data_IF_424158338740
#
_entry.id   IF_424158338740
#
_cell.length_a   1.000
_cell.length_b   1.000
_cell.length_c   1.000
_cell.angle_alpha   90.00
_cell.angle_beta   90.00
_cell.angle_gamma   90.00
#
_symmetry.space_group_name_H-M   'P 1'
#
loop_
_entity.id
_entity.type
_entity.pdbx_description
1 polymer ?
#
# COMPACT_ATOMS: atom_id res chain seq x y z
N UNK A 1 38.72 -51.87 -17.85
CA UNK A 1 36.82 -52.86 -17.84
C UNK A 1 36.27 -52.69 -16.15
N UNK A 2 35.09 -52.61 -16.59
CA UNK A 2 34.33 -52.42 -15.46
C UNK A 2 34.20 -51.19 -14.36
N UNK A 3 33.26 -50.53 -14.49
CA UNK A 3 32.67 -49.63 -13.70
C UNK A 3 32.01 -50.23 -12.46
N UNK A 4 31.45 -49.94 -11.26
CA UNK A 4 30.26 -49.88 -10.76
C UNK A 4 30.67 -48.51 -9.59
N UNK A 5 29.22 -48.41 -9.96
CA UNK A 5 28.46 -47.09 -8.79
C UNK A 5 27.66 -47.61 -8.01
N UNK A 6 27.83 -47.48 -6.39
CA UNK A 6 26.59 -47.64 -5.54
C UNK A 6 27.06 -46.66 -5.00
N UNK A 7 25.28 -45.71 -4.91
CA UNK A 7 24.47 -44.94 -3.76
C UNK A 7 23.72 -45.84 -2.64
N UNK A 8 23.68 -45.35 -2.00
CA UNK A 8 22.79 -45.05 -0.57
C UNK A 8 22.95 -45.65 0.71
N UNK A 9 23.10 -45.26 1.70
CA UNK A 9 22.06 -44.33 2.11
C UNK A 9 22.00 -44.15 4.03
N UNK A 10 21.99 -42.71 4.17
CA UNK A 10 21.41 -42.40 5.44
C UNK A 10 22.66 -42.97 6.55
N UNK A 11 22.94 -42.07 7.05
CA UNK A 11 22.67 -41.78 9.05
C UNK A 11 22.27 -40.33 9.38
N UNK A 12 21.06 -40.03 9.59
CA UNK A 12 20.35 -38.97 9.93
C UNK A 12 20.81 -38.84 11.04
N UNK A 13 22.05 -37.25 11.21
CA UNK A 13 22.07 -36.36 12.00
C UNK A 13 20.95 -35.80 12.84
N UNK A 14 19.81 -36.82 13.35
CA UNK A 14 18.98 -35.86 14.41
C UNK A 14 19.55 -34.70 15.42
N UNK A 15 20.54 -33.85 14.96
CA UNK A 15 20.35 -32.56 15.95
C UNK A 15 21.07 -31.56 14.96
N UNK A 16 20.29 -30.43 15.10
CA UNK A 16 20.26 -29.41 14.03
C UNK A 16 18.75 -29.25 12.91
N UNK A 17 17.63 -29.63 13.70
CA UNK A 17 16.75 -29.41 13.71
C UNK A 17 16.65 -27.32 14.10
N UNK A 18 17.02 -26.54 13.10
CA UNK A 18 17.39 -25.14 13.81
C UNK A 18 15.45 -24.84 13.56
N UNK A 19 15.33 -24.55 14.11
CA UNK A 19 14.21 -23.45 14.21
C UNK A 19 13.96 -22.13 13.78
N UNK A 20 14.92 -22.05 12.00
CA UNK A 20 15.80 -20.70 11.77
C UNK A 20 14.68 -20.47 10.26
N UNK A 21 13.53 -21.60 10.40
CA UNK A 21 12.70 -21.28 8.78
C UNK A 21 11.19 -20.77 9.01
N UNK A 22 10.75 -21.19 10.19
CA UNK A 22 9.76 -20.74 10.88
C UNK A 22 8.99 -19.41 11.10
N UNK A 23 9.83 -18.51 10.47
CA UNK A 23 9.50 -17.25 10.81
C UNK A 23 9.62 -16.45 9.31
N UNK A 24 9.73 -17.31 8.49
CA UNK A 24 9.71 -16.85 7.08
C UNK A 24 8.49 -17.20 5.85
N UNK A 25 7.43 -17.98 6.44
CA UNK A 25 6.53 -17.92 5.93
C UNK A 25 5.06 -17.38 5.61
N UNK A 26 4.61 -16.91 4.68
CA UNK A 26 2.81 -16.27 4.92
C UNK A 26 2.48 -17.24 5.75
N UNK A 27 1.87 -16.40 6.59
CA UNK A 27 0.59 -17.06 7.72
C UNK A 27 -0.95 -16.29 7.50
N UNK A 28 -1.92 -16.99 8.01
CA UNK A 28 -3.06 -16.52 8.04
C UNK A 28 -3.27 -15.56 9.18
N UNK A 29 -3.47 -14.34 9.11
CA UNK A 29 -3.70 -13.59 10.47
C UNK A 29 -3.95 -14.07 11.82
N UNK A 30 -3.05 -14.27 12.84
CA UNK A 30 -3.58 -14.90 14.03
C UNK A 30 -4.57 -13.61 14.86
N UNK A 31 -5.11 -14.07 16.00
CA UNK A 31 -5.91 -13.48 16.48
C UNK A 31 -6.25 -11.85 16.80
N UNK A 32 -4.82 -12.11 17.41
CA UNK A 32 -4.54 -10.26 17.71
C UNK A 32 -3.71 -9.19 15.74
N UNK A 33 -3.70 -10.09 14.98
CA UNK A 33 -3.52 -9.18 13.54
C UNK A 33 -5.05 -9.08 13.11
N UNK A 34 -5.81 -10.20 13.27
CA UNK A 34 -7.34 -9.83 12.86
C UNK A 34 -8.39 -9.00 13.42
N UNK A 35 -8.19 -8.87 14.59
CA UNK A 35 -8.50 -7.24 15.36
C UNK A 35 -8.05 -5.90 14.46
N UNK A 36 -6.69 -5.96 14.35
CA UNK A 36 -5.73 -5.37 14.00
C UNK A 36 -6.81 -4.78 12.95
N UNK A 37 -6.73 -5.39 11.81
CA UNK A 37 -7.33 -5.38 10.50
C UNK A 37 -8.70 -5.11 10.32
N UNK A 38 -9.57 -5.77 11.75
CA UNK A 38 -10.86 -5.48 11.75
C UNK A 38 -11.05 -4.00 12.51
N UNK A 39 -10.28 -3.59 13.17
CA UNK A 39 -10.58 -2.22 13.85
C UNK A 39 -9.81 -1.32 12.52
N UNK A 40 -9.27 -1.68 11.83
CA UNK A 40 -8.38 -1.01 10.18
C UNK A 40 -10.10 -0.90 9.46
N UNK A 41 -10.53 -1.98 9.17
CA UNK A 41 -11.96 -1.77 8.15
C UNK A 41 -12.90 -1.10 8.55
N UNK A 42 -13.30 -1.06 10.36
CA UNK A 42 -13.96 -0.20 10.91
C UNK A 42 -13.90 1.44 10.99
N UNK A 43 -12.29 1.42 11.36
CA UNK A 43 -11.93 2.75 10.74
C UNK A 43 -12.47 3.57 9.24
N UNK A 44 -11.84 2.42 8.64
CA UNK A 44 -12.26 3.16 6.95
C UNK A 44 -14.32 2.93 6.79
N UNK A 45 -14.70 2.14 7.32
CA UNK A 45 -16.11 2.37 7.32
C UNK A 45 -16.39 3.77 7.81
N UNK A 46 -15.94 4.28 8.80
CA UNK A 46 -16.38 5.30 9.67
C UNK A 46 -15.45 6.99 9.45
N UNK A 47 -14.97 6.62 7.71
CA UNK A 47 -14.93 7.53 7.13
C UNK A 47 -15.94 8.31 6.49
N UNK A 48 -16.59 9.65 7.13
CA UNK A 48 -17.71 10.42 6.49
C UNK A 48 -17.37 11.97 6.00
N UNK A 49 -18.09 11.98 4.80
CA UNK A 49 -18.04 13.42 4.40
C UNK A 49 -18.79 14.72 5.13
N UNK A 50 -18.83 14.67 5.95
CA UNK A 50 -19.78 15.51 6.78
C UNK A 50 -19.73 17.00 7.01
N UNK A 51 -18.74 17.46 6.62
CA UNK A 51 -18.38 19.03 6.51
C UNK A 51 -16.64 19.28 5.74
N UNK A 52 -16.72 20.21 4.75
CA UNK A 52 -15.71 20.51 4.41
C UNK A 52 -15.27 21.51 5.31
N UNK A 53 -13.72 20.91 5.27
CA UNK A 53 -12.62 21.66 6.04
C UNK A 53 -12.16 23.39 5.55
N UNK A 54 -12.28 22.94 4.06
CA UNK A 54 -11.79 23.53 2.33
C UNK A 54 -12.55 24.92 1.67
N UNK A 55 -12.17 25.00 0.95
CA UNK A 55 -12.97 26.00 0.52
C UNK A 55 -13.52 25.30 -0.56
N UNK A 56 -14.96 25.75 -1.02
CA UNK A 56 -15.65 24.45 -1.60
C UNK A 56 -15.33 24.52 -3.48
N UNK A 57 -15.35 25.74 -3.41
CA UNK A 57 -14.94 25.59 -5.22
C UNK A 57 -13.21 25.23 -5.57
N UNK A 58 -12.67 25.30 -4.52
CA UNK A 58 -11.51 24.72 -5.03
C UNK A 58 -11.47 23.23 -4.37
N UNK A 59 -12.58 22.50 -3.55
CA UNK A 59 -12.47 21.27 -3.46
C UNK A 59 -13.35 20.60 -4.89
N UNK A 60 -14.40 21.69 -5.29
CA UNK A 60 -14.73 21.16 -6.36
C UNK A 60 -14.16 20.93 -7.66
N UNK A 61 -12.78 21.81 -7.76
CA UNK A 61 -11.42 22.05 -8.80
C UNK A 61 -10.74 20.33 -8.47
N UNK A 62 -10.46 20.12 -7.48
CA UNK A 62 -9.50 19.57 -7.51
C UNK A 62 -9.46 18.11 -6.93
N UNK A 63 -10.74 17.85 -6.45
CA UNK A 63 -10.78 16.34 -5.74
C UNK A 63 -10.78 15.43 -7.21
N UNK A 64 -10.07 14.52 -7.13
CA UNK A 64 -10.19 13.31 -8.16
C UNK A 64 -10.87 11.61 -7.76
N UNK A 65 -11.43 11.94 -6.61
CA UNK A 65 -12.05 10.97 -5.98
C UNK A 65 -13.03 10.50 -6.67
N UNK A 66 -14.41 11.08 -6.84
CA UNK A 66 -15.15 10.35 -7.76
C UNK A 66 -14.87 10.18 -9.02
N UNK A 67 -14.08 10.24 -9.70
CA UNK A 67 -13.43 9.86 -11.00
C UNK A 67 -12.95 8.70 -11.05
N UNK A 68 -11.72 8.98 -10.16
CA UNK A 68 -11.21 7.39 -10.09
C UNK A 68 -11.80 6.08 -9.63
N UNK A 69 -12.57 6.17 -8.29
CA UNK A 69 -13.20 5.29 -7.82
C UNK A 69 -14.51 5.17 -8.03
N UNK A 70 -15.01 5.99 -8.81
CA UNK A 70 -16.36 5.55 -10.17
C UNK A 70 -17.85 6.31 -8.65
N UNK A 71 -17.54 6.41 -7.31
CA UNK A 71 -18.24 6.68 -6.56
C UNK A 71 -17.98 8.11 -5.40
N UNK A 72 -18.78 8.68 -4.85
CA UNK A 72 -18.54 9.52 -4.28
C UNK A 72 -18.03 9.38 -2.71
N UNK A 73 -17.16 10.31 -2.22
CA UNK A 73 -16.34 10.18 -1.13
C UNK A 73 -17.36 9.34 0.16
N UNK A 74 -17.18 8.52 0.43
CA UNK A 74 -17.95 7.19 1.34
C UNK A 74 -16.90 6.27 2.22
N UNK A 75 -17.06 6.04 3.56
CA UNK A 75 -16.55 4.72 3.87
C UNK A 75 -17.13 3.91 3.81
N UNK A 76 -17.88 3.64 3.80
CA UNK A 76 -18.92 2.16 3.37
C UNK A 76 -18.50 1.91 1.95
N UNK A 77 -18.73 2.69 1.27
CA UNK A 77 -18.71 2.54 -0.26
C UNK A 77 -16.71 2.23 -0.70
N UNK A 78 -15.87 3.04 -0.14
CA UNK A 78 -14.28 2.66 -0.25
C UNK A 78 -14.55 1.36 0.80
N UNK A 79 -15.26 0.90 1.76
CA UNK A 79 -14.78 -0.71 2.52
C UNK A 79 -15.07 -1.50 1.34
N UNK A 80 -16.18 -1.56 0.41
CA UNK A 80 -16.75 -2.47 -0.02
C UNK A 80 -16.05 -2.44 -1.52
N UNK A 81 -15.32 -1.37 -2.12
CA UNK A 81 -14.33 -1.11 -3.38
C UNK A 81 -13.17 -1.98 -2.35
N UNK A 82 -12.56 -1.80 -1.64
CA UNK A 82 -11.56 -2.43 -1.47
C UNK A 82 -11.77 -4.29 -0.94
N UNK A 83 -13.15 -4.50 -0.61
CA UNK A 83 -13.17 -5.57 -0.30
C UNK A 83 -13.26 -6.73 -1.83
N UNK A 84 -14.08 -5.68 -2.82
CA UNK A 84 -14.19 -5.99 -3.87
C UNK A 84 -12.65 -6.62 -4.81
N UNK A 85 -11.66 -6.01 -4.00
CA UNK A 85 -10.30 -6.74 -4.39
C UNK A 85 -9.32 -7.26 -3.85
N UNK A 86 -9.42 -6.88 -2.75
CA UNK A 86 -8.68 -8.00 -1.95
C UNK A 86 -9.86 -9.05 -0.79
N UNK A 87 -9.03 -10.09 -1.35
CA UNK A 87 -9.95 -11.27 -0.85
C UNK A 87 -9.21 -12.18 0.31
N UNK A 88 -8.36 -12.05 0.55
CA UNK A 88 -6.96 -12.52 1.60
C UNK A 88 -6.15 -11.53 2.14
N UNK A 89 -5.93 -11.49 3.15
CA UNK A 89 -4.95 -10.94 4.14
C UNK A 89 -3.89 -12.03 4.47
N UNK A 90 -2.73 -12.08 4.65
CA UNK A 90 -1.78 -13.18 4.74
C UNK A 90 -0.54 -11.66 5.58
N UNK A 91 0.55 -12.62 6.67
CA UNK A 91 1.12 -12.14 7.23
C UNK A 91 2.91 -12.90 7.12
N UNK A 92 3.71 -11.77 7.07
CA UNK A 92 4.81 -12.24 6.30
C UNK A 92 6.06 -11.38 5.69
N UNK A 93 7.08 -12.01 5.74
CA UNK A 93 8.04 -11.16 5.33
C UNK A 93 7.68 -10.10 3.50
N UNK A 94 7.75 -9.16 3.89
CA UNK A 94 7.65 -8.06 2.88
C UNK A 94 8.84 -7.18 2.26
N UNK A 95 9.99 -7.93 2.95
CA UNK A 95 11.21 -7.31 2.33
C UNK A 95 11.42 -5.93 2.78
N UNK A 96 11.43 -5.09 1.36
CA UNK A 96 11.95 -3.59 1.82
C UNK A 96 10.42 -2.75 1.48
N UNK A 97 9.04 -3.28 1.45
CA UNK A 97 8.18 -3.22 1.37
C UNK A 97 6.97 -3.22 2.43
N UNK A 98 6.02 -2.15 2.91
CA UNK A 98 5.35 -2.37 4.25
C UNK A 98 4.41 -3.33 4.00
N UNK A 99 3.62 -3.74 2.95
CA UNK A 99 2.87 -4.32 2.62
C UNK A 99 2.72 -4.73 0.61
N UNK A 100 2.52 -6.15 -0.22
CA UNK A 100 2.99 -6.30 -1.28
C UNK A 100 1.41 -6.38 -2.00
N UNK A 101 0.38 -6.52 -3.09
CA UNK A 101 -0.32 -7.47 -3.72
C UNK A 101 0.09 -8.41 -4.47
N UNK A 102 -0.66 -9.53 -4.54
CA UNK A 102 0.28 -10.56 -5.40
C UNK A 102 -1.25 -11.50 -5.73
N UNK A 103 -1.62 -11.85 -6.86
CA UNK A 103 -3.15 -12.73 -6.59
C UNK A 103 -4.35 -12.51 -5.94
N UNK A 104 -4.94 -11.73 -5.65
CA UNK A 104 -5.84 -11.16 -4.96
C UNK A 104 -5.99 -11.68 -3.63
N UNK A 105 -4.58 -11.55 -2.98
CA UNK A 105 -3.86 -11.66 -1.83
C UNK A 105 -3.39 -10.07 -1.47
N UNK A 106 -3.66 -9.71 -0.07
CA UNK A 106 -2.59 -8.54 0.63
C UNK A 106 -2.02 -8.96 1.75
N UNK A 107 -0.42 -9.36 1.28
CA UNK A 107 0.54 -9.83 2.50
C UNK A 107 1.21 -8.27 3.26
N UNK A 108 0.52 -8.24 4.14
CA UNK A 108 1.15 -7.34 5.43
C UNK A 108 2.31 -7.19 6.04
N UNK A 109 3.02 -6.73 6.24
CA UNK A 109 4.62 -6.83 6.82
C UNK A 109 4.40 -6.28 8.27
N UNK A 110 5.48 -6.93 9.01
CA UNK A 110 5.31 -6.77 10.21
C UNK A 110 4.98 -5.05 11.18
N UNK A 111 5.47 -3.96 10.61
CA UNK A 111 5.42 -2.28 10.24
C UNK A 111 4.42 -1.72 9.96
N UNK A 112 3.49 -3.13 9.05
CA UNK A 112 1.95 -1.86 8.43
C UNK A 112 1.69 -1.55 9.83
N UNK A 113 1.17 -2.76 11.08
CA UNK A 113 0.41 -2.28 12.43
C UNK A 113 1.13 -1.35 12.78
N UNK A 114 2.34 -0.82 12.92
CA UNK A 114 2.50 0.10 13.49
C UNK A 114 2.19 1.91 13.19
N UNK A 115 1.79 1.73 11.90
CA UNK A 115 1.65 3.05 10.92
C UNK A 115 -0.04 3.69 11.51
N UNK A 116 0.14 4.74 11.48
CA UNK A 116 -1.20 5.53 11.72
C UNK A 116 -1.95 4.89 10.87
N UNK A 117 -3.37 5.13 11.53
CA UNK A 117 -5.23 4.05 10.57
C UNK A 117 -5.20 4.76 9.06
N UNK A 118 -4.61 6.28 8.99
CA UNK A 118 -4.67 6.98 7.52
C UNK A 118 -3.93 6.02 6.93
N UNK A 119 -2.86 5.95 6.96
CA UNK A 119 -1.62 5.36 6.44
C UNK A 119 -1.83 4.03 6.04
N UNK A 120 -1.85 3.54 7.31
CA UNK A 120 -2.56 1.54 6.90
C UNK A 120 -3.38 1.64 6.02
N UNK A 121 -4.75 2.45 5.89
CA UNK A 121 -6.01 2.79 4.81
C UNK A 121 -5.15 3.19 3.64
N UNK A 122 -4.30 4.27 3.16
CA UNK A 122 -3.61 4.34 1.94
C UNK A 122 -2.93 3.21 1.74
N UNK A 123 -2.07 2.27 2.60
CA UNK A 123 -1.84 1.50 1.93
C UNK A 123 -2.21 0.39 1.16
N UNK A 124 -3.59 -0.32 1.64
CA UNK A 124 -4.63 -0.83 1.16
C UNK A 124 -4.98 -0.17 -0.35
N UNK A 125 -5.51 0.99 0.17
CA UNK A 125 -6.15 1.07 -1.15
C UNK A 125 -4.90 1.51 -2.27
N UNK A 126 -3.52 1.87 -2.07
CA UNK A 126 -2.57 1.02 -2.96
C UNK A 126 -2.45 -0.03 -3.81
N UNK A 127 -2.09 -0.98 -2.48
CA UNK A 127 -2.27 -2.49 -2.82
C UNK A 127 -3.43 -3.04 -3.66
N UNK A 128 -4.72 -2.36 -3.42
CA UNK A 128 -6.14 -2.60 -4.00
C UNK A 128 -5.70 -2.49 -5.41
N UNK A 129 -5.33 -1.50 -5.80
CA UNK A 129 -5.41 -0.88 -6.95
C UNK A 129 -4.86 -1.97 -8.09
N UNK A 130 -3.57 -2.21 -7.60
CA UNK A 130 -2.91 -3.65 -7.91
C UNK A 130 -3.89 -4.85 -8.38
N UNK A 131 -5.17 -4.77 -7.81
CA UNK A 131 -5.68 -5.98 -8.79
C UNK A 131 -6.61 -5.45 -9.86
N UNK A 132 -6.42 -4.20 -10.34
CA UNK A 132 -7.26 -3.91 -11.17
C UNK A 132 -6.52 -4.53 -12.45
N UNK A 133 -5.31 -4.53 -12.61
CA UNK A 133 -4.51 -5.28 -14.30
C UNK A 133 -3.14 -5.08 -13.85
N UNK A 134 -2.25 -5.40 -14.71
CA UNK A 134 -0.87 -5.33 -14.96
C UNK A 134 -0.11 -4.24 -15.05
N UNK A 135 -1.35 -3.28 -15.71
CA UNK A 135 -1.48 -2.02 -16.46
C UNK A 135 -0.74 -1.02 -14.78
N UNK A 136 -1.68 -1.17 -14.39
CA UNK A 136 -1.44 -0.58 -12.67
C UNK A 136 -0.41 -1.02 -11.94
N UNK A 137 0.91 -1.87 -12.15
CA UNK A 137 2.08 -1.95 -11.45
C UNK A 137 2.95 -0.79 -11.94
N UNK A 138 3.78 -0.81 -11.08
CA UNK A 138 5.04 0.70 -10.89
C UNK A 138 5.81 0.46 -12.04
N UNK A 139 6.08 1.53 -12.25
CA UNK A 139 7.15 2.27 -13.67
C UNK A 139 8.41 2.52 -12.28
N UNK A 140 9.41 2.39 -13.27
CA UNK A 140 10.79 3.22 -12.41
C UNK A 140 10.59 4.29 -12.38
N UNK A 141 10.91 5.15 -10.92
CA UNK A 141 11.29 6.78 -11.52
C UNK A 141 12.43 6.85 -11.87
N UNK A 142 12.52 8.04 -12.43
CA UNK A 142 13.33 8.52 -13.68
C UNK A 142 14.76 8.65 -12.88
N UNK A 143 15.02 9.24 -14.01
CA UNK A 143 16.92 9.25 -13.44
C UNK A 143 17.19 10.95 -12.76
N UNK A 144 18.12 11.11 -11.20
CA UNK A 144 17.67 12.23 -10.78
C UNK A 144 16.28 12.37 -9.94
N UNK A 145 15.33 11.34 -9.71
CA UNK A 145 13.83 11.87 -9.18
C UNK A 145 14.49 12.18 -7.84
N UNK A 146 14.05 13.24 -7.65
CA UNK A 146 14.55 14.41 -6.37
C UNK A 146 13.53 14.51 -5.05
N UNK A 147 12.59 13.68 -5.21
CA UNK A 147 11.47 12.97 -3.73
C UNK A 147 11.92 12.68 -3.21
N UNK A 148 11.96 12.57 -1.67
CA UNK A 148 12.02 12.19 -0.55
C UNK A 148 11.35 11.30 -0.58
N UNK A 149 10.87 9.85 0.34
CA UNK A 149 9.53 9.50 0.98
C UNK A 149 9.40 9.83 2.36
N UNK A 150 8.68 9.81 2.48
CA UNK A 150 7.90 10.32 3.99
C UNK A 150 8.45 9.44 5.44
N UNK A 151 8.54 8.18 4.76
CA UNK A 151 8.82 6.54 4.88
C UNK A 151 10.24 6.12 5.29
N UNK A 152 10.72 6.72 4.25
CA UNK A 152 12.29 6.05 4.08
C UNK A 152 12.98 7.49 3.38
N UNK A 153 13.24 8.51 3.89
CA UNK A 153 14.10 9.74 3.56
C UNK A 153 15.68 9.32 2.86
N UNK A 154 16.01 8.24 3.21
CA UNK A 154 17.64 8.29 2.65
C UNK A 154 17.78 6.98 1.74
N UNK A 155 16.51 6.97 1.63
CA UNK A 155 15.95 5.90 -0.03
C UNK A 155 16.12 6.81 -1.12
N UNK A 156 17.29 6.62 -2.18
CA UNK A 156 16.97 6.91 -3.11
C UNK A 156 15.82 6.02 -4.01
N UNK A 157 15.38 6.74 -4.74
CA UNK A 157 14.30 6.22 -5.74
C UNK A 157 14.43 6.25 -6.68
N UNK A 158 15.42 6.61 -7.28
CA UNK A 158 15.63 6.92 -8.72
C UNK A 158 15.60 5.60 -9.33
N UNK A 159 15.39 5.17 -10.26
CA UNK A 159 15.17 3.93 -11.42
C UNK A 159 14.89 2.92 -9.95
N UNK A 160 14.08 3.24 -9.13
CA UNK A 160 13.09 1.62 -8.33
C UNK A 160 12.16 1.78 -8.92
N UNK A 161 11.75 0.49 -9.16
CA UNK A 161 10.12 0.78 -9.19
C UNK A 161 9.47 0.79 -7.97
N UNK A 162 9.09 2.45 -8.44
CA UNK A 162 8.31 2.96 -7.00
C UNK A 162 7.54 4.22 -7.39
N UNK A 163 7.14 4.22 -9.08
CA UNK A 163 6.44 5.60 -9.81
C UNK A 163 5.55 5.10 -10.56
N UNK A 164 4.37 5.62 -10.77
CA UNK A 164 2.84 5.38 -11.80
C UNK A 164 3.56 6.21 -12.91
N UNK A 165 3.19 5.89 -14.06
CA UNK A 165 2.98 6.52 -15.55
C UNK A 165 1.80 7.25 -16.05
N UNK A 166 0.79 6.68 -14.79
CA UNK A 166 -0.48 6.94 -14.79
C UNK A 166 -1.13 7.67 -13.85
N UNK A 167 -1.72 8.91 -14.04
CA UNK A 167 -3.18 9.42 -13.02
C UNK A 167 -3.37 8.68 -12.40
N UNK A 168 -3.87 7.51 -12.84
CA UNK A 168 -5.42 6.39 -12.60
C UNK A 168 -4.28 5.39 -11.65
N UNK A 169 -2.94 5.10 -11.61
CA UNK A 169 -2.34 4.22 -10.23
C UNK A 169 -2.86 3.85 -9.40
N UNK A 170 -1.62 3.39 -8.44
CA UNK A 170 -1.86 3.03 -7.38
C UNK A 170 -1.57 4.52 -6.33
N UNK A 171 -0.15 5.66 -7.28
CA UNK A 171 -0.25 6.43 -6.01
C UNK A 171 -1.12 7.50 -5.86
N UNK A 172 -2.19 7.55 -8.20
CA UNK A 172 -3.53 8.20 -7.97
C UNK A 172 -4.27 8.29 -7.16
N UNK A 173 -4.51 6.91 -6.56
CA UNK A 173 -5.64 6.47 -6.10
C UNK A 173 -5.49 7.15 -4.36
N UNK A 174 -4.04 7.05 -4.08
CA UNK A 174 -3.36 7.50 -2.89
C UNK A 174 -4.09 8.70 -2.45
N UNK A 175 -3.20 9.64 -3.41
CA UNK A 175 -3.23 11.26 -3.67
C UNK A 175 -5.01 11.35 -3.33
N UNK A 176 -6.07 10.71 -4.47
CA UNK A 176 -7.46 10.95 -4.22
C UNK A 176 -7.55 10.77 -2.67
N UNK A 177 -7.81 10.08 -2.55
CA UNK A 177 -7.94 9.44 -1.08
C UNK A 177 -7.29 10.45 0.08
N UNK A 178 -5.99 10.40 0.35
CA UNK A 178 -5.80 11.33 1.27
C UNK A 178 -6.47 12.86 0.88
N UNK A 179 -6.62 13.14 -0.20
CA UNK A 179 -7.11 14.83 -0.56
C UNK A 179 -8.36 15.04 0.13
N UNK A 180 -9.32 13.85 -0.03
CA UNK A 180 -10.75 14.19 0.62
C UNK A 180 -10.62 13.41 2.52
N UNK A 181 -8.98 12.81 2.95
CA UNK A 181 -8.80 13.24 4.11
C UNK A 181 -8.68 14.34 4.81
N UNK A 182 -7.95 15.16 4.12
CA UNK A 182 -7.49 16.18 4.34
C UNK A 182 -9.11 16.98 4.51
N UNK A 183 -9.55 17.40 3.25
CA UNK A 183 -10.48 18.37 2.23
C UNK A 183 -11.35 18.18 4.06
N UNK A 184 -12.24 16.87 4.18
CA UNK A 184 -12.59 16.64 5.36
C UNK A 184 -12.39 16.71 6.84
N UNK A 185 -11.19 17.39 7.34
CA UNK A 185 -10.72 16.84 8.01
C UNK A 185 -10.36 15.37 8.96
N UNK A 186 -10.44 14.73 7.80
CA UNK A 186 -10.47 13.28 8.70
C UNK A 186 -9.57 12.66 9.29
N UNK A 187 -8.85 13.36 10.22
CA UNK A 187 -7.03 13.17 10.69
C UNK A 187 -7.22 13.43 12.10
N UNK A 188 -5.90 13.33 12.92
CA UNK A 188 -6.27 13.29 14.51
C UNK A 188 -5.48 14.92 14.32
N UNK A 189 -5.70 15.38 15.64
CA UNK A 189 -5.46 16.67 15.83
C UNK A 189 -3.78 16.72 16.05
N UNK A 190 -2.93 17.57 15.31
CA UNK A 190 -1.61 17.48 14.84
C UNK A 190 -1.20 16.47 13.53
N UNK A 191 -2.04 15.73 13.13
CA UNK A 191 -2.03 15.19 11.95
C UNK A 191 -2.04 15.61 10.49
N UNK A 192 -2.37 16.85 10.44
CA UNK A 192 -2.27 17.60 9.52
C UNK A 192 -1.44 17.54 8.05
N UNK A 193 -0.17 17.92 8.92
CA UNK A 193 0.70 18.57 8.31
C UNK A 193 1.56 16.58 7.61
N UNK A 194 0.98 15.84 8.05
CA UNK A 194 1.59 14.02 7.81
C UNK A 194 0.63 13.81 6.73
N UNK A 195 -0.76 14.21 6.61
CA UNK A 195 -1.63 13.92 5.83
C UNK A 195 -1.28 14.64 4.52
N UNK A 196 -0.28 15.76 4.65
CA UNK A 196 -0.09 16.84 3.67
C UNK A 196 1.06 16.26 2.79
N UNK A 197 2.12 15.59 3.80
CA UNK A 197 2.97 15.11 3.19
C UNK A 197 2.87 13.95 2.65
N UNK A 198 2.02 13.42 3.42
CA UNK A 198 1.73 11.47 2.13
C UNK A 198 1.27 12.16 0.80
N UNK A 199 0.15 12.67 0.52
CA UNK A 199 -0.25 13.16 -0.38
C UNK A 199 0.80 13.82 -0.99
N UNK A 200 1.36 14.62 -0.97
CA UNK A 200 2.62 15.26 -1.73
C UNK A 200 3.70 13.83 -2.44
N UNK A 201 4.11 12.53 -1.66
CA UNK A 201 4.86 12.02 -1.59
C UNK A 201 4.16 11.29 -2.61
N UNK A 202 2.46 11.30 -2.70
CA UNK A 202 1.90 10.27 -3.63
C UNK A 202 1.86 10.81 -4.72
N UNK A 203 1.46 12.53 -4.78
CA UNK A 203 1.52 12.85 -6.11
C UNK A 203 2.72 12.73 -6.79
N UNK A 204 3.71 13.07 -6.29
CA UNK A 204 4.76 13.37 -6.57
C UNK A 204 5.37 11.94 -7.29
N UNK A 205 5.12 11.16 -7.04
CA UNK A 205 5.37 9.64 -7.62
C UNK A 205 4.79 9.45 -8.85
N UNK A 206 3.59 10.54 -9.31
CA UNK A 206 2.99 10.03 -10.87
C UNK A 206 3.74 10.87 -11.61
N UNK A 207 4.53 10.47 -12.49
CA UNK A 207 5.68 10.00 -13.52
C UNK A 207 5.09 9.98 -15.00
N UNK A 208 4.33 11.29 -15.56
CA UNK A 208 3.55 11.02 -16.78
C UNK A 208 4.63 11.66 -17.82
N UNK A 209 5.18 10.83 -18.91
CA UNK A 209 6.26 11.33 -19.98
C UNK A 209 5.95 12.61 -20.46
N UNK A 210 4.39 12.97 -20.89
CA UNK A 210 4.12 14.20 -21.48
C UNK A 210 3.72 15.01 -20.99
N UNK A 211 4.11 15.44 -19.22
CA UNK A 211 3.95 16.25 -18.27
C UNK A 211 4.88 16.48 -17.27
N UNK A 212 5.89 16.14 -18.11
CA UNK A 212 7.70 16.80 -17.70
C UNK A 212 7.59 18.04 -18.51
N UNK A 213 6.86 19.43 -17.78
CA UNK A 213 7.66 21.05 -18.22
C UNK A 213 6.97 20.96 -16.36
N UNK A 214 8.10 20.76 -16.08
CA UNK A 214 8.34 21.96 -14.54
C UNK A 214 9.43 23.05 -14.81
#
# INVERSE_FOLDING_TARGET
>A
MIRILTILFLSSSSLLACDFFSNWTLHAPNYDESLKIESLKRYIQELNADRLHIDKNFYSRKSNFRKFFGFSFSGKDLSAWLNSRIKVYKIGPTGKYIAYFHDGMVVLGKDFFNLPKVEQALVLIHEARHADGREFTHSKCPAGFPYLSVRAPQTSLENVEACDERVDGSYGFGAAFLFEVYAFGLYQTGEERFVLGLYNSEVARIVIPESNHF
#
